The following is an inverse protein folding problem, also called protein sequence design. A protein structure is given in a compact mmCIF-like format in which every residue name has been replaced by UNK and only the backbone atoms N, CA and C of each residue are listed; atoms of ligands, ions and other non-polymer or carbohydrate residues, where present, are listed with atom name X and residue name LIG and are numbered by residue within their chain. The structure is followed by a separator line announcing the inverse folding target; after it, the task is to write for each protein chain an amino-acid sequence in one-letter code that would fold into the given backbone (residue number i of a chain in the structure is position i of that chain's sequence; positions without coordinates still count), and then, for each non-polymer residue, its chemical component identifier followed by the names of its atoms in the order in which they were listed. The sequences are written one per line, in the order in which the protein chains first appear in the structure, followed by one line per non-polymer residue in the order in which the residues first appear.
data_IF_762310812231
#
_entry.id   IF_762310812231
#
_cell.length_a   1.000
_cell.length_b   1.000
_cell.length_c   1.000
_cell.angle_alpha   90.00
_cell.angle_beta   90.00
_cell.angle_gamma   90.00
#
_symmetry.space_group_name_H-M   'P 1'
#
loop_
_entity.id
_entity.type
_entity.pdbx_description
1 polymer ?
#
# COMPACT_ATOMS: atom_id res chain seq x y z
N UNK A 1 51.53 61.42 -25.50
CA UNK A 1 49.55 61.09 -24.84
C UNK A 1 49.28 59.53 -25.32
N UNK A 2 49.35 58.93 -23.59
CA UNK A 2 49.04 57.37 -23.99
C UNK A 2 47.20 56.99 -23.85
N UNK A 3 47.14 56.38 -24.01
CA UNK A 3 45.44 55.86 -24.12
C UNK A 3 45.50 54.71 -23.49
N UNK A 4 44.73 54.80 -22.26
CA UNK A 4 44.71 53.44 -21.36
C UNK A 4 43.04 53.16 -22.00
N UNK A 5 42.90 51.76 -22.68
CA UNK A 5 41.45 51.39 -22.52
C UNK A 5 41.43 50.67 -21.22
N UNK A 6 40.20 50.69 -20.49
CA UNK A 6 39.55 49.83 -19.84
C UNK A 6 38.96 49.12 -20.73
N UNK A 7 39.32 47.77 -20.43
CA UNK A 7 38.25 46.28 -20.53
C UNK A 7 37.34 46.43 -19.05
N UNK A 8 36.13 46.37 -19.50
CA UNK A 8 34.93 45.75 -18.97
C UNK A 8 35.06 44.63 -19.02
N UNK A 9 35.37 44.19 -17.68
CA UNK A 9 35.20 42.34 -17.06
C UNK A 9 33.92 42.31 -16.77
N UNK A 10 32.94 41.68 -17.79
CA UNK A 10 31.36 41.21 -16.66
C UNK A 10 31.38 40.20 -16.38
N UNK A 11 31.11 39.81 -15.25
CA UNK A 11 30.91 38.92 -14.79
C UNK A 11 29.81 38.58 -14.36
N UNK A 12 29.22 37.33 -15.24
CA UNK A 12 27.77 37.06 -15.21
C UNK A 12 27.60 36.40 -14.44
N UNK A 13 26.80 36.22 -13.25
CA UNK A 13 26.65 35.53 -12.11
C UNK A 13 25.40 34.66 -12.31
N UNK A 14 25.76 33.74 -12.83
CA UNK A 14 24.81 32.68 -12.70
C UNK A 14 24.09 32.20 -11.64
N UNK A 15 22.86 32.69 -11.53
CA UNK A 15 21.90 32.52 -10.38
C UNK A 15 21.69 30.81 -10.74
N UNK A 16 22.16 30.02 -10.13
CA UNK A 16 21.36 28.80 -9.77
C UNK A 16 20.11 28.31 -9.10
N UNK A 17 18.99 29.24 -9.72
CA UNK A 17 17.77 28.93 -8.68
C UNK A 17 17.67 27.23 -8.98
N UNK A 18 18.27 26.81 -7.60
CA UNK A 18 17.55 25.27 -7.18
C UNK A 18 16.37 25.43 -6.66
N UNK A 19 15.17 25.34 -7.42
CA UNK A 19 14.01 25.20 -7.06
C UNK A 19 13.86 23.66 -6.60
N UNK A 20 14.04 23.85 -5.31
CA UNK A 20 13.84 22.70 -4.22
C UNK A 20 12.22 22.52 -4.50
N UNK A 21 12.16 21.29 -4.85
CA UNK A 21 10.78 21.01 -4.97
C UNK A 21 10.42 20.50 -3.72
N UNK A 22 9.31 21.21 -3.08
CA UNK A 22 8.89 20.70 -2.02
C UNK A 22 8.39 19.32 -2.36
N UNK A 23 8.37 18.10 -1.90
CA UNK A 23 8.39 16.99 -1.76
C UNK A 23 6.70 16.75 -1.42
N UNK A 24 5.73 16.81 -1.67
CA UNK A 24 3.84 17.31 -1.46
C UNK A 24 3.76 15.72 -0.81
N UNK A 25 4.08 15.95 0.56
CA UNK A 25 4.08 14.85 1.91
C UNK A 25 2.19 14.61 1.71
N UNK A 26 1.27 13.78 1.57
CA UNK A 26 0.24 13.76 1.29
C UNK A 26 -0.58 13.49 2.73
N UNK A 27 -1.02 14.60 3.51
CA UNK A 27 -1.56 14.50 4.51
C UNK A 27 -2.01 13.16 4.90
N UNK A 28 -1.64 12.48 6.10
CA UNK A 28 -2.38 11.14 6.60
C UNK A 28 -3.91 11.34 6.57
N UNK A 29 -4.51 10.06 5.96
CA UNK A 29 -5.81 10.01 5.78
C UNK A 29 -5.97 9.28 7.41
N UNK A 30 -7.63 10.06 8.17
CA UNK A 30 -7.65 9.38 9.35
C UNK A 30 -7.85 8.38 9.85
N UNK A 31 -8.16 7.09 8.68
CA UNK A 31 -7.88 5.67 8.81
C UNK A 31 -6.54 4.83 8.47
N UNK A 32 -5.64 6.08 7.47
CA UNK A 32 -4.26 5.65 7.96
C UNK A 32 -3.64 5.74 9.26
N UNK A 33 -3.94 6.33 9.86
CA UNK A 33 -3.64 6.78 11.07
C UNK A 33 -3.99 6.04 12.71
N UNK A 34 -5.13 5.46 12.42
CA UNK A 34 -6.05 4.20 12.46
C UNK A 34 -5.38 3.00 13.08
N UNK A 35 -4.72 2.60 11.30
CA UNK A 35 -4.19 1.61 11.06
C UNK A 35 -2.36 1.69 11.19
N UNK A 36 -2.14 3.06 11.59
CA UNK A 36 -0.40 3.02 11.87
C UNK A 36 -0.23 2.49 14.10
N UNK A 37 -1.31 3.21 14.28
CA UNK A 37 -1.23 2.92 15.65
C UNK A 37 -1.28 1.85 16.35
N UNK A 38 -0.25 1.08 16.80
CA UNK A 38 0.01 -0.27 17.27
C UNK A 38 -0.64 -0.67 19.00
N UNK A 39 -1.60 -0.04 19.43
CA UNK A 39 -2.61 -0.12 20.13
C UNK A 39 -3.63 -0.38 19.81
N UNK A 40 -4.47 -1.08 20.88
CA UNK A 40 -6.27 -1.79 20.30
C UNK A 40 -5.97 -2.82 19.34
N UNK A 41 -5.16 -3.84 19.19
CA UNK A 41 -5.32 -4.62 18.08
C UNK A 41 -5.43 -6.14 19.04
N UNK A 42 -6.45 -6.46 19.16
CA UNK A 42 -6.77 -7.75 19.28
C UNK A 42 -6.27 -8.95 18.93
N UNK A 43 -5.49 -10.24 19.56
CA UNK A 43 -5.26 -11.46 18.66
C UNK A 43 -6.31 -12.06 18.52
N UNK A 44 -6.24 -12.74 16.89
CA UNK A 44 -7.83 -12.75 16.58
C UNK A 44 -7.23 -14.64 16.15
N UNK A 45 -6.10 -14.99 15.76
CA UNK A 45 -5.50 -15.78 15.23
C UNK A 45 -4.14 -16.33 15.79
N UNK A 46 -3.79 -17.24 16.77
CA UNK A 46 -2.20 -17.46 16.69
C UNK A 46 -1.65 -18.76 16.36
N UNK A 47 -2.99 -19.94 15.89
CA UNK A 47 -2.16 -21.04 15.80
C UNK A 47 -1.42 -21.08 14.52
N UNK A 48 -1.90 -20.27 13.23
CA UNK A 48 -0.84 -20.29 12.51
C UNK A 48 0.67 -19.79 12.00
N UNK A 49 1.75 -20.07 11.46
CA UNK A 49 2.54 -19.26 11.47
C UNK A 49 2.79 -17.84 11.37
N UNK A 50 1.55 -17.20 11.23
CA UNK A 50 1.46 -15.81 11.38
C UNK A 50 0.22 -15.60 12.47
N UNK A 51 0.67 -14.30 13.22
CA UNK A 51 0.01 -13.59 13.91
C UNK A 51 -0.98 -13.00 13.02
N UNK A 52 -2.73 -12.85 13.50
CA UNK A 52 -3.27 -12.55 13.00
C UNK A 52 -4.34 -11.60 14.02
N UNK A 53 -4.10 -10.36 13.70
CA UNK A 53 -5.39 -9.30 14.92
C UNK A 53 -6.46 -8.60 14.21
N UNK A 54 -7.24 -8.37 14.84
CA UNK A 54 -8.36 -7.29 14.62
C UNK A 54 -8.47 -5.98 15.13
N UNK A 55 -8.87 -5.24 14.96
CA UNK A 55 -8.89 -3.77 15.47
C UNK A 55 -10.56 -2.84 15.14
N UNK A 56 -11.33 -2.46 16.00
CA UNK A 56 -12.48 -1.82 15.95
C UNK A 56 -12.06 -0.72 15.43
N UNK A 57 -12.66 -0.34 14.21
CA UNK A 57 -12.82 0.98 13.76
C UNK A 57 -13.88 2.23 14.46
N UNK A 58 -13.65 2.99 14.67
CA UNK A 58 -14.77 4.46 15.08
C UNK A 58 -15.53 4.89 14.14
N UNK A 59 -17.26 3.90 14.63
CA UNK A 59 -17.87 4.47 13.91
C UNK A 59 -17.96 3.72 12.48
N UNK A 60 -17.30 2.57 12.51
CA UNK A 60 -17.73 1.51 11.34
C UNK A 60 -17.97 0.06 11.89
N UNK A 61 -18.90 -1.02 11.18
CA UNK A 61 -19.46 -1.95 11.18
C UNK A 61 -18.19 -3.01 11.70
N UNK A 62 -17.22 -2.63 10.70
CA UNK A 62 -16.17 -3.74 10.49
C UNK A 62 -15.10 -3.54 11.19
N UNK A 63 -14.19 -5.09 11.70
CA UNK A 63 -12.69 -4.16 11.95
C UNK A 63 -11.87 -4.26 10.82
N UNK A 64 -10.28 -3.65 10.95
CA UNK A 64 -9.60 -3.98 10.44
C UNK A 64 -8.67 -4.96 10.63
N UNK A 65 -8.14 -5.59 9.99
CA UNK A 65 -7.21 -6.82 10.30
C UNK A 65 -5.54 -6.79 9.95
N UNK A 66 -4.91 -6.95 10.86
CA UNK A 66 -3.63 -6.80 10.86
C UNK A 66 -3.11 -8.11 10.62
N UNK A 67 -1.94 -8.58 9.73
CA UNK A 67 -1.10 -10.31 9.54
C UNK A 67 0.66 -10.00 10.12
N UNK A 68 0.85 -10.52 10.60
CA UNK A 68 2.42 -10.11 11.07
C UNK A 68 2.76 -11.58 11.55
N UNK A 69 4.26 -11.03 10.78
CA UNK A 69 4.85 -12.23 11.05
C UNK A 69 6.70 -11.74 10.98
N UNK A 70 7.85 -12.67 11.97
CA UNK A 70 8.99 -12.14 12.20
C UNK A 70 9.73 -12.87 10.91
N UNK A 71 10.56 -12.30 10.04
CA UNK A 71 11.34 -12.92 9.08
C UNK A 71 12.98 -12.70 9.59
N UNK A 72 13.86 -13.29 9.23
CA UNK A 72 15.14 -12.97 8.59
C UNK A 72 15.30 -12.51 7.02
N UNK A 73 14.56 -11.26 6.96
CA UNK A 73 14.77 -10.35 5.71
C UNK A 73 15.00 -9.07 5.76
N UNK A 74 15.84 -8.55 5.29
CA UNK A 74 15.73 -6.79 4.93
C UNK A 74 14.61 -6.08 4.63
N UNK A 75 13.88 -5.35 5.50
CA UNK A 75 12.99 -4.75 5.63
C UNK A 75 12.27 -3.74 4.30
N UNK A 76 13.01 -3.41 3.10
CA UNK A 76 12.96 -2.76 2.56
C UNK A 76 12.49 -4.05 0.96
N UNK A 77 12.68 -4.84 1.31
CA UNK A 77 12.69 -6.28 0.12
C UNK A 77 11.19 -6.72 0.08
N UNK A 78 10.15 -6.39 0.98
CA UNK A 78 8.78 -6.29 0.80
C UNK A 78 8.42 -4.90 0.04
N UNK A 79 8.89 -3.70 0.10
CA UNK A 79 8.36 -2.85 -0.51
C UNK A 79 8.92 -2.61 -1.85
N UNK A 80 9.50 -3.00 -2.33
CA UNK A 80 9.74 -3.54 -3.75
C UNK A 80 8.97 -4.27 -4.54
N UNK A 81 8.48 -5.49 -3.73
CA UNK A 81 6.81 -6.18 -4.15
C UNK A 81 5.75 -5.53 -3.88
N UNK A 82 5.58 -4.76 -3.31
CA UNK A 82 4.59 -3.91 -3.14
C UNK A 82 4.11 -3.04 -3.57
N UNK A 83 5.26 -2.21 -4.24
CA UNK A 83 5.39 -0.95 -5.22
C UNK A 83 5.25 -1.75 -6.97
N UNK A 84 5.17 -3.17 -7.24
CA UNK A 84 5.19 -3.73 -8.55
C UNK A 84 3.92 -4.32 -8.82
N UNK A 85 2.95 -2.98 -8.93
CA UNK A 85 1.51 -3.15 -9.12
C UNK A 85 1.23 -4.07 -10.62
N UNK A 86 2.10 -4.17 -11.56
CA UNK A 86 2.22 -4.29 -12.84
C UNK A 86 2.42 -6.44 -13.03
N UNK A 87 2.88 -6.65 -11.71
CA UNK A 87 3.29 -8.20 -11.91
C UNK A 87 2.15 -8.83 -10.31
N UNK A 88 1.23 -7.80 -9.47
CA UNK A 88 0.29 -8.48 -8.74
C UNK A 88 -0.08 -9.99 -9.44
N UNK A 89 -0.89 -9.64 -10.88
CA UNK A 89 -1.39 -11.08 -11.31
C UNK A 89 -0.41 -12.20 -10.98
N UNK A 90 0.60 -11.91 -11.26
CA UNK A 90 1.70 -13.13 -11.11
C UNK A 90 2.02 -13.51 -10.24
N UNK A 91 2.37 -12.63 -8.90
CA UNK A 91 2.44 -13.41 -7.55
C UNK A 91 1.62 -13.67 -6.39
N UNK A 92 0.77 -13.16 -6.92
CA UNK A 92 -0.61 -12.95 -5.21
C UNK A 92 -1.68 -13.51 -6.31
N UNK A 93 -1.63 -15.26 -6.05
CA UNK A 93 -2.26 -16.11 -6.58
C UNK A 93 -2.80 -16.51 -5.29
N UNK A 94 -3.29 -16.67 -4.45
CA UNK A 94 -3.69 -17.10 -3.40
C UNK A 94 -4.76 -15.98 -3.21
N UNK A 95 -4.78 -14.72 -3.54
CA UNK A 95 -6.51 -13.40 -4.12
C UNK A 95 -7.01 -14.23 -4.78
N UNK A 96 -7.06 -15.25 -5.10
CA UNK A 96 -7.77 -15.57 -6.37
C UNK A 96 -7.36 -14.86 -7.89
N UNK A 97 -8.37 -14.98 -8.61
CA UNK A 97 -8.59 -14.09 -9.82
C UNK A 97 -8.55 -12.55 -9.81
N UNK A 98 -8.00 -11.95 -8.73
CA UNK A 98 -7.80 -10.61 -8.84
C UNK A 98 -7.36 -9.77 -9.93
N UNK A 99 -7.96 -9.09 -10.71
CA UNK A 99 -7.06 -8.39 -11.80
C UNK A 99 -6.62 -7.01 -11.16
N UNK A 100 -5.17 -6.67 -11.38
CA UNK A 100 -4.32 -5.57 -11.22
C UNK A 100 -4.29 -4.99 -12.23
N UNK A 101 -4.23 -3.73 -12.21
CA UNK A 101 -3.71 -2.74 -13.68
C UNK A 101 -2.95 -1.30 -12.77
N UNK A 102 -1.60 -1.40 -13.27
CA UNK A 102 -1.08 0.09 -12.69
C UNK A 102 -1.33 1.14 -13.77
N UNK A 103 -2.52 2.31 -13.33
CA UNK A 103 -2.92 3.52 -14.14
C UNK A 103 -1.76 4.74 -14.28
N UNK A 104 -1.38 4.89 -13.74
CA UNK A 104 -0.45 6.17 -13.59
C UNK A 104 0.59 5.76 -12.40
N UNK A 105 1.97 6.36 -12.33
CA UNK A 105 3.53 5.97 -12.02
C UNK A 105 3.86 7.63 -12.01
N UNK A 106 4.45 7.85 -10.60
CA UNK A 106 5.01 9.53 -10.32
C UNK A 106 5.90 8.94 -9.18
N UNK A 107 6.77 10.05 -9.16
CA UNK A 107 7.96 9.87 -7.83
C UNK A 107 7.47 9.55 -6.77
N UNK A 108 6.29 9.77 -6.62
CA UNK A 108 5.26 10.51 -5.11
C UNK A 108 4.45 9.25 -4.96
N UNK A 109 4.27 8.91 -5.89
CA UNK A 109 2.55 7.65 -6.13
C UNK A 109 2.28 6.82 -7.25
N UNK A 110 1.50 5.81 -6.86
CA UNK A 110 1.37 5.41 -7.92
C UNK A 110 -0.32 4.85 -8.07
N UNK A 111 -1.06 4.78 -9.20
CA UNK A 111 -2.26 4.94 -9.21
C UNK A 111 -2.39 3.07 -9.76
N UNK A 112 -3.25 3.10 -8.85
CA UNK A 112 -3.69 1.22 -9.29
C UNK A 112 -5.61 1.00 -9.85
N UNK A 113 -5.71 0.05 -10.23
CA UNK A 113 -6.87 -0.32 -10.22
C UNK A 113 -7.29 -1.95 -10.03
N UNK A 114 -7.87 -1.94 -9.53
CA UNK A 114 -8.17 -3.83 -9.07
C UNK A 114 -9.37 -3.50 -8.95
N UNK A 115 -9.61 -5.50 -9.88
CA UNK A 115 -11.24 -5.74 -10.15
C UNK A 115 -11.14 -7.31 -9.21
N UNK A 116 -12.29 -7.67 -8.86
CA UNK A 116 -12.30 -8.61 -7.28
C UNK A 116 -13.23 -9.79 -7.84
N UNK A 117 -13.40 -10.61 -8.21
CA UNK A 117 -14.55 -11.26 -8.81
C UNK A 117 -14.79 -12.26 -7.36
N UNK A 118 -16.28 -12.07 -7.11
CA UNK A 118 -16.45 -12.62 -5.81
C UNK A 118 -16.97 -14.04 -5.87
N UNK A 119 -17.48 -14.53 -7.25
CA UNK A 119 -17.82 -15.65 -7.48
C UNK A 119 -19.18 -16.45 -6.51
N UNK A 120 -19.81 -15.73 -6.27
CA UNK A 120 -20.69 -16.49 -4.73
C UNK A 120 -22.57 -15.60 -6.16
N UNK A 121 -23.16 -16.99 -6.05
CA UNK A 121 -24.70 -16.13 -6.35
C UNK A 121 -25.25 -14.49 -5.57
N UNK A 122 -25.79 -14.14 -5.92
CA UNK A 122 -26.57 -12.86 -5.93
C UNK A 122 -25.34 -11.80 -5.50
N UNK A 123 -24.53 -12.18 -5.07
CA UNK A 123 -23.49 -10.93 -4.96
C UNK A 123 -22.36 -10.41 -6.39
N UNK A 124 -22.68 -9.07 -6.43
CA UNK A 124 -22.00 -8.45 -7.20
C UNK A 124 -20.11 -8.58 -6.73
N UNK A 125 -19.20 -8.56 -7.84
CA UNK A 125 -17.97 -8.53 -7.71
C UNK A 125 -17.76 -6.96 -7.21
N UNK A 126 -16.43 -6.87 -6.82
CA UNK A 126 -16.00 -5.43 -6.20
C UNK A 126 -14.51 -5.21 -7.16
N UNK A 127 -15.03 -3.41 -7.22
CA UNK A 127 -13.64 -3.06 -8.01
C UNK A 127 -13.48 -1.95 -7.31
N UNK A 128 -11.69 -0.83 -7.29
CA UNK A 128 -12.02 -0.15 -6.88
C UNK A 128 -10.34 0.51 -7.32
N UNK A 129 -10.49 1.79 -7.68
CA UNK A 129 -9.11 3.29 -7.85
C UNK A 129 -8.81 3.14 -6.32
N UNK A 130 -6.99 2.70 -6.34
CA UNK A 130 -6.43 2.99 -5.20
C UNK A 130 -4.67 3.66 -5.19
N UNK A 131 -4.34 4.76 -4.70
CA UNK A 131 -3.79 5.70 -4.33
C UNK A 131 -2.52 4.85 -3.55
N UNK A 132 -1.24 4.44 -3.98
CA UNK A 132 0.03 3.70 -3.08
C UNK A 132 1.55 4.44 -3.23
N UNK A 133 1.87 4.79 -1.91
CA UNK A 133 3.13 5.42 -1.56
C UNK A 133 4.20 4.87 -0.85
N UNK A 134 5.29 5.26 -1.69
CA UNK A 134 6.64 4.20 -1.31
C UNK A 134 6.76 4.67 0.37
N UNK A 135 6.32 5.77 0.93
CA UNK A 135 7.21 6.27 2.16
C UNK A 135 6.29 6.36 2.99
N UNK A 136 6.38 6.10 3.93
CA UNK A 136 5.74 7.09 5.49
C UNK A 136 5.93 8.14 5.73
N UNK A 137 4.91 8.94 6.65
CA UNK A 137 5.10 10.24 6.90
C UNK A 137 6.07 10.46 7.57
N UNK A 138 6.68 9.75 8.37
CA UNK A 138 7.87 10.33 9.21
C UNK A 138 9.10 9.30 8.67
N UNK A 139 10.43 9.68 8.32
CA UNK A 139 11.46 9.43 8.39
C UNK A 139 11.71 8.96 9.25
N UNK A 140 12.02 7.49 9.30
CA UNK A 140 12.75 6.45 10.38
C UNK A 140 13.42 4.97 10.08
N UNK A 141 14.57 5.48 9.93
CA UNK A 141 15.63 4.62 9.36
C UNK A 141 15.49 3.04 9.77
N UNK A 142 14.59 3.18 10.90
CA UNK A 142 14.28 1.50 11.48
C UNK A 142 13.05 0.98 11.06
N UNK A 143 12.34 1.68 10.06
CA UNK A 143 11.24 1.79 9.41
C UNK A 143 11.51 1.17 7.67
N UNK A 144 10.83 0.60 7.47
CA UNK A 144 9.68 0.73 6.03
C UNK A 144 8.44 0.64 5.79
N UNK A 145 7.61 1.46 5.20
CA UNK A 145 6.34 2.04 5.25
C UNK A 145 5.95 2.08 4.12
N UNK A 146 4.57 1.00 3.59
CA UNK A 146 3.94 1.29 2.20
C UNK A 146 2.85 1.76 2.43
N UNK A 147 2.04 2.44 2.08
CA UNK A 147 0.43 2.40 2.77
C UNK A 147 -0.20 3.13 0.91
N UNK A 148 -1.56 2.79 1.22
CA UNK A 148 -2.50 3.12 0.22
C UNK A 148 -3.83 3.45 0.57
N UNK A 149 -4.78 4.11 -0.06
CA UNK A 149 -5.96 4.51 0.04
C UNK A 149 -6.50 4.26 -0.91
N UNK A 150 -7.92 3.84 -0.90
CA UNK A 150 -8.95 3.90 -1.94
C UNK A 150 -9.38 5.63 -2.70
N UNK A 151 -9.30 5.70 -3.60
CA UNK A 151 -9.63 6.81 -4.52
C UNK A 151 -11.25 6.68 -4.90
N UNK A 152 -11.89 7.98 -4.49
CA UNK A 152 -13.34 7.96 -4.83
C UNK A 152 -13.55 7.98 -6.39
N UNK A 153 -15.01 7.43 -6.94
CA UNK A 153 -15.21 7.01 -7.94
C UNK A 153 -15.06 8.42 -8.69
N UNK A 154 -14.31 8.90 -9.80
CA UNK A 154 -14.72 9.95 -10.57
C UNK A 154 -15.21 9.94 -11.99
N UNK A 155 -15.55 8.32 -12.39
CA UNK A 155 -15.74 8.43 -13.63
C UNK A 155 -14.66 7.85 -14.54
N UNK A 156 -13.81 7.18 -13.87
CA UNK A 156 -12.44 6.95 -14.59
C UNK A 156 -12.60 5.70 -15.24
N UNK A 157 -11.65 5.59 -17.00
CA UNK A 157 -12.54 5.02 -18.05
C UNK A 157 -12.39 3.49 -17.69
N UNK A 158 -11.70 3.12 -17.11
CA UNK A 158 -11.21 1.78 -16.56
C UNK A 158 -11.96 0.95 -15.26
N UNK A 159 -13.18 1.90 -14.76
CA UNK A 159 -14.37 1.84 -14.19
C UNK A 159 -15.22 0.51 -14.80
N UNK A 160 -15.19 -0.19 -14.98
CA UNK A 160 -16.37 -1.26 -16.07
C UNK A 160 -17.83 -1.37 -15.43
N UNK A 161 -18.26 0.03 -16.47
CA UNK A 161 -19.65 0.42 -16.18
C UNK A 161 -20.64 -0.34 -16.38
N UNK A 162 -20.11 -1.28 -17.33
CA UNK A 162 -20.60 -2.85 -17.62
C UNK A 162 -21.09 -3.99 -17.13
N UNK A 163 -19.73 -3.70 -16.23
CA UNK A 163 -19.64 -4.86 -14.74
C UNK A 163 -21.14 -5.06 -13.68
N UNK A 164 -21.15 -6.14 -13.57
CA UNK A 164 -22.30 -5.65 -12.07
C UNK A 164 -21.39 -5.25 -10.81
N UNK A 165 -19.84 -4.80 -11.03
CA UNK A 165 -19.38 -4.73 -9.90
C UNK A 165 -19.84 -3.52 -8.70
N UNK A 166 -19.94 -4.00 -7.71
CA UNK A 166 -19.64 -2.37 -6.55
C UNK A 166 -18.57 -2.19 -6.79
N UNK A 167 -18.47 -0.43 -6.56
CA UNK A 167 -17.72 0.46 -6.38
C UNK A 167 -17.44 0.36 -5.44
N UNK A 168 -15.94 0.71 -4.39
CA UNK A 168 -15.48 0.78 -3.04
C UNK A 168 -15.09 2.16 -3.05
N UNK A 169 -15.41 2.48 -1.90
CA UNK A 169 -14.81 4.05 -2.01
C UNK A 169 -14.22 4.33 -0.37
N UNK A 170 -14.34 3.38 0.46
CA UNK A 170 -13.61 3.34 1.87
C UNK A 170 -13.00 2.06 2.19
N UNK A 171 -11.25 2.45 2.21
CA UNK A 171 -10.39 1.60 2.26
C UNK A 171 -9.39 2.12 2.66
N UNK A 172 -8.25 1.72 3.38
CA UNK A 172 -6.47 2.16 3.30
C UNK A 172 -5.78 0.59 3.91
N UNK A 173 -4.78 0.53 3.62
CA UNK A 173 -4.00 -0.39 4.08
C UNK A 173 -2.61 0.11 3.92
N UNK A 174 -1.53 -0.77 5.03
CA UNK A 174 -0.49 -0.31 5.68
C UNK A 174 0.50 -1.40 5.30
N UNK A 175 1.58 -1.84 4.34
CA UNK A 175 2.70 -2.57 4.75
C UNK A 175 3.72 -1.86 5.46
N UNK A 176 4.04 -2.18 6.91
CA UNK A 176 4.85 -1.78 7.66
C UNK A 176 6.11 -2.83 8.26
N UNK A 177 7.36 -2.85 8.27
CA UNK A 177 8.39 -3.62 8.41
C UNK A 177 8.98 -2.85 9.36
N UNK A 178 9.21 -3.12 10.41
CA UNK A 178 10.34 -2.85 11.62
C UNK A 178 11.41 -3.69 11.70
N UNK A 179 12.57 -3.39 11.85
CA UNK A 179 13.85 -4.36 12.30
C UNK A 179 13.76 -4.21 13.79
N UNK A 180 13.66 -5.35 14.83
CA UNK A 180 13.12 -5.92 15.76
C UNK A 180 14.69 -6.78 16.11
N UNK A 181 15.57 -6.70 15.68
CA UNK A 181 16.89 -7.06 16.05
C UNK A 181 17.76 -7.14 14.87
N UNK A 182 19.25 -7.47 15.22
CA UNK A 182 20.12 -7.26 14.14
C UNK A 182 20.02 -7.94 12.57
N UNK A 183 19.10 -9.35 12.71
CA UNK A 183 18.82 -9.77 11.37
C UNK A 183 17.39 -10.54 11.54
N UNK A 184 16.62 -9.09 12.35
CA UNK A 184 15.16 -9.68 12.21
C UNK A 184 14.33 -8.83 12.27
N UNK A 185 13.47 -8.40 11.47
CA UNK A 185 12.06 -7.92 10.44
C UNK A 185 10.68 -8.31 11.36
N UNK A 186 10.38 -7.67 11.73
CA UNK A 186 8.49 -7.92 11.70
C UNK A 186 8.26 -7.20 10.87
N UNK A 187 7.36 -7.44 9.94
CA UNK A 187 6.47 -7.91 8.90
C UNK A 187 5.10 -7.53 9.20
N UNK A 188 4.45 -6.41 8.99
CA UNK A 188 2.82 -6.53 9.27
C UNK A 188 2.38 -5.91 8.09
N UNK A 189 1.07 -6.69 7.87
CA UNK A 189 -0.20 -5.89 6.71
C UNK A 189 -1.42 -5.76 7.85
N UNK A 190 -1.38 -4.55 7.35
CA UNK A 190 -2.57 -3.86 7.75
C UNK A 190 -3.52 -3.29 7.44
N UNK A 191 -5.00 -3.64 6.99
CA UNK A 191 -6.27 -3.19 6.37
C UNK A 191 -7.83 -3.22 6.68
N UNK A 192 -7.61 -1.51 6.07
CA UNK A 192 -9.98 -2.03 6.60
C UNK A 192 -10.00 -1.60 4.88
N UNK A 193 -11.13 -2.35 4.20
CA UNK A 193 -12.12 -2.36 3.39
C UNK A 193 -13.30 -2.47 3.90
N UNK A 194 -14.11 -1.26 3.57
CA UNK A 194 -15.75 -1.46 3.65
C UNK A 194 -15.87 -2.03 2.30
N UNK A 195 -16.51 -3.36 2.06
CA UNK A 195 -16.88 -4.35 0.62
C UNK A 195 -18.16 -3.44 -0.08
N UNK A 196 -18.37 -2.63 0.81
CA UNK A 196 -19.83 -2.19 0.27
C UNK A 196 -20.92 -2.87 -0.05
N UNK A 197 -22.33 -2.51 -0.35
CA UNK A 197 -23.66 -3.29 -0.63
C UNK A 197 -24.46 -4.33 0.98
N UNK A 198 -24.81 -5.16 0.35
CA UNK A 198 -25.59 -5.92 1.26
C UNK A 198 -24.89 -7.29 1.34
N UNK A 199 -23.76 -7.43 1.88
CA UNK A 199 -22.90 -8.67 1.84
C UNK A 199 -23.27 -9.24 3.85
N UNK A 200 -23.63 -10.18 4.16
CA UNK A 200 -23.67 -10.92 5.29
C UNK A 200 -22.33 -10.37 6.39
N UNK A 201 -22.17 -10.32 7.78
CA UNK A 201 -21.02 -9.82 8.05
C UNK A 201 -20.10 -10.86 8.64
N UNK A 202 -20.68 -12.36 8.59
CA UNK A 202 -19.51 -13.63 8.21
C UNK A 202 -19.09 -13.96 7.48
N UNK A 203 -19.60 -13.30 6.18
CA UNK A 203 -18.69 -13.62 4.83
C UNK A 203 -17.65 -12.45 4.98
N UNK A 204 -18.05 -11.47 5.44
CA UNK A 204 -17.35 -10.22 5.03
C UNK A 204 -15.95 -10.54 6.06
N UNK A 205 -16.22 -10.86 7.19
CA UNK A 205 -15.33 -11.61 8.18
C UNK A 205 -14.15 -12.78 7.32
N UNK A 206 -15.07 -13.24 6.79
CA UNK A 206 -14.09 -14.57 6.16
C UNK A 206 -13.63 -14.28 5.03
N UNK A 207 -14.00 -13.44 4.52
CA UNK A 207 -13.22 -13.01 2.85
C UNK A 207 -12.29 -12.08 3.49
N UNK A 208 -12.26 -10.83 4.39
CA UNK A 208 -11.62 -9.84 5.04
C UNK A 208 -10.08 -10.90 5.75
N UNK A 209 -10.26 -12.01 6.66
CA UNK A 209 -9.25 -12.90 7.27
C UNK A 209 -8.42 -13.78 6.55
N UNK A 210 -9.05 -14.26 5.67
CA UNK A 210 -8.36 -15.26 4.62
C UNK A 210 -8.08 -14.34 3.68
N UNK A 211 -8.55 -13.88 2.88
CA UNK A 211 -7.68 -13.20 1.54
C UNK A 211 -6.65 -11.94 2.07
N UNK A 212 -6.52 -11.35 2.88
CA UNK A 212 -5.79 -10.51 3.86
C UNK A 212 -4.42 -11.44 4.43
N UNK A 213 -4.37 -12.64 4.88
CA UNK A 213 -3.47 -13.49 5.27
C UNK A 213 -2.64 -14.29 3.72
N UNK A 214 -3.80 -14.47 3.05
CA UNK A 214 -3.38 -15.48 1.66
C UNK A 214 -2.49 -14.33 1.17
N UNK A 215 -2.91 -12.72 0.53
CA UNK A 215 -1.82 -11.59 0.03
C UNK A 215 -0.85 -11.25 0.98
N UNK A 216 -0.68 -11.27 2.37
CA UNK A 216 0.73 -11.17 2.66
C UNK A 216 1.26 -12.51 2.71
N UNK A 217 1.04 -14.08 3.22
CA UNK A 217 1.83 -15.26 2.79
C UNK A 217 2.62 -14.68 1.17
N UNK A 218 1.72 -14.37 0.04
CA UNK A 218 1.79 -14.20 -1.53
C UNK A 218 3.12 -13.20 -1.28
N UNK A 219 3.04 -11.92 -0.62
CA UNK A 219 3.76 -10.83 -0.79
C UNK A 219 5.06 -11.68 -0.13
N UNK A 220 5.09 -11.91 0.71
CA UNK A 220 6.36 -12.33 2.30
C UNK A 220 7.15 -13.53 0.46
N UNK A 221 6.27 -14.56 0.23
CA UNK A 221 7.05 -15.70 -0.41
C UNK A 221 7.16 -14.70 -1.84
N UNK A 222 6.86 -13.55 -2.64
CA UNK A 222 7.68 -13.22 -3.36
C UNK A 222 9.06 -12.38 -2.93
N UNK A 223 9.03 -11.94 -1.90
CA UNK A 223 9.94 -11.31 -1.45
C UNK A 223 11.03 -11.73 -1.25
N UNK A 224 10.92 -13.07 -0.58
CA UNK A 224 11.96 -13.98 -0.44
C UNK A 224 12.96 -14.61 -1.10
N UNK A 225 11.89 -14.87 -2.67
CA UNK A 225 11.92 -15.10 -3.89
C UNK A 225 13.01 -13.61 -4.48
N UNK A 226 12.67 -13.05 -4.47
CA UNK A 226 13.03 -12.16 -4.96
C UNK A 226 15.19 -11.95 -4.59
N UNK A 227 15.05 -11.70 -3.06
CA UNK A 227 16.14 -11.40 -1.94
C UNK A 227 17.48 -12.74 -2.46
N UNK A 228 16.73 -14.03 -2.49
CA UNK A 228 17.57 -14.87 -2.91
C UNK A 228 18.29 -14.61 -4.01
N UNK A 229 17.45 -14.50 -5.07
CA UNK A 229 18.06 -13.96 -6.66
C UNK A 229 18.89 -12.99 -6.58
N UNK A 230 19.12 -12.23 -5.77
CA UNK A 230 19.72 -10.67 -5.45
C UNK A 230 20.63 -11.11 -4.69
N UNK A 231 20.84 -12.71 -4.48
CA UNK A 231 22.56 -12.69 -3.04
C UNK A 231 22.52 -14.34 -4.05
#
# INVERSE_FOLDING_TARGET
MRKYHFKYLSILFFFLNSTFSDSYVPKPTKLFNLLYEEDNWEVFDSSSSNLVSTKKIPGKDLFAVMVEKELNLPKDVVKDVIMDIKNYNRFLKSSGSMISDEINRTSEYIDGYQFIPIRLPFFDDREYLFRIYPNGFKEDDSLSIVHWHLLRDQGHSLIRKSSNATYLNNGAGLWFAKNVAKDRTSFSYRIYIDPGGSLPNFLIDLINKTSVVNIFKDAIAEAQKRHRQKN
#
